data_IF_843492094549
#
_entry.id   IF_843492094549
#
_cell.length_a   1.000
_cell.length_b   1.000
_cell.length_c   1.000
_cell.angle_alpha   90.00
_cell.angle_beta   90.00
_cell.angle_gamma   90.00
#
_symmetry.space_group_name_H-M   'P 1'
#
loop_
_entity.id
_entity.type
_entity.pdbx_description
1 polymer ?
#
# COMPACT_ATOMS: atom_id res chain seq x y z
N UNK A 1 14.47 -16.67 -8.57
CA UNK A 1 15.74 -17.46 -8.18
C UNK A 1 16.20 -17.16 -6.89
N UNK A 2 15.94 -15.84 -6.22
CA UNK A 2 16.68 -15.96 -4.88
C UNK A 2 15.22 -16.60 -3.79
N UNK A 3 13.95 -16.94 -3.88
CA UNK A 3 12.71 -17.83 -3.49
C UNK A 3 13.02 -18.75 -3.11
N UNK A 4 13.80 -19.54 -4.41
CA UNK A 4 14.83 -20.82 -4.55
C UNK A 4 15.63 -21.21 -3.02
N UNK A 5 16.29 -20.48 -2.68
CA UNK A 5 17.14 -20.71 -1.50
C UNK A 5 17.08 -20.31 -0.57
N UNK A 6 15.65 -20.25 0.28
CA UNK A 6 15.03 -20.31 1.62
C UNK A 6 13.75 -21.22 1.07
N UNK A 7 14.23 -22.64 1.71
CA UNK A 7 13.06 -23.93 1.99
C UNK A 7 11.96 -23.11 2.74
N UNK A 8 11.02 -23.13 2.30
CA UNK A 8 10.02 -22.49 3.44
C UNK A 8 9.08 -22.90 3.81
N UNK A 9 9.71 -24.28 4.58
CA UNK A 9 9.23 -24.43 5.83
C UNK A 9 10.19 -23.39 7.41
N UNK A 10 11.24 -22.95 6.41
CA UNK A 10 11.44 -21.97 8.21
C UNK A 10 11.49 -20.81 7.88
N UNK A 11 10.55 -20.60 7.10
CA UNK A 11 9.36 -19.24 6.94
C UNK A 11 8.09 -19.31 7.98
N UNK A 12 7.84 -20.38 8.03
CA UNK A 12 6.33 -20.82 8.28
C UNK A 12 6.58 -20.63 9.74
N UNK A 13 7.55 -20.57 10.78
CA UNK A 13 7.02 -20.10 12.59
C UNK A 13 7.11 -18.75 12.16
N UNK A 14 7.72 -17.70 11.50
CA UNK A 14 7.04 -16.10 11.43
C UNK A 14 5.82 -15.61 11.63
N UNK A 15 4.81 -16.76 11.82
CA UNK A 15 3.30 -15.83 11.96
C UNK A 15 3.16 -15.26 13.17
N UNK A 16 4.09 -15.81 14.23
CA UNK A 16 3.93 -15.81 15.80
C UNK A 16 4.96 -14.36 16.46
N UNK A 17 6.04 -13.83 15.47
CA UNK A 17 7.02 -12.63 15.45
C UNK A 17 6.16 -11.19 15.54
N UNK A 18 5.34 -10.24 15.95
CA UNK A 18 4.41 -9.33 15.99
C UNK A 18 6.06 -7.82 16.26
N UNK A 19 6.41 -7.74 15.38
CA UNK A 19 7.66 -6.97 15.26
C UNK A 19 6.99 -5.42 15.40
N UNK A 20 7.10 -4.43 16.26
CA UNK A 20 6.89 -3.22 16.70
C UNK A 20 7.20 -2.39 15.36
N UNK A 21 6.25 -1.45 15.12
CA UNK A 21 6.37 -0.54 13.52
C UNK A 21 7.47 0.19 13.53
N UNK A 22 7.95 0.90 14.81
CA UNK A 22 9.56 1.43 15.05
C UNK A 22 10.69 0.78 14.86
N UNK A 23 10.26 -0.44 15.30
CA UNK A 23 11.55 -1.84 15.02
C UNK A 23 11.93 -1.92 13.82
N UNK A 24 10.87 -2.03 12.57
CA UNK A 24 10.60 -2.89 11.41
C UNK A 24 11.67 -1.18 10.89
N UNK A 25 11.02 -0.03 11.04
CA UNK A 25 11.61 1.56 10.46
C UNK A 25 12.96 1.23 10.94
N UNK A 26 13.84 1.32 12.38
CA UNK A 26 15.06 1.05 12.64
C UNK A 26 15.65 0.03 11.74
N UNK A 27 15.02 -1.05 11.44
CA UNK A 27 15.59 -2.62 10.72
C UNK A 27 16.26 -1.82 9.08
N UNK A 28 14.78 -1.61 8.70
CA UNK A 28 15.13 -0.97 7.21
C UNK A 28 16.08 0.33 7.02
N UNK A 29 15.74 1.04 8.37
CA UNK A 29 17.25 1.99 8.09
C UNK A 29 18.80 1.43 7.86
N UNK A 30 18.49 0.56 8.97
CA UNK A 30 20.08 -0.12 8.56
C UNK A 30 20.44 -0.53 7.35
N UNK A 31 19.10 -1.61 6.87
CA UNK A 31 19.76 -2.23 5.52
C UNK A 31 20.15 -1.15 4.78
N UNK A 32 19.50 -0.20 4.70
CA UNK A 32 19.67 1.13 3.37
C UNK A 32 20.65 1.82 3.61
N UNK A 33 21.25 2.24 4.97
CA UNK A 33 22.62 2.56 4.92
C UNK A 33 23.65 2.05 4.71
N UNK A 34 23.46 0.44 5.35
CA UNK A 34 24.67 -0.32 4.82
C UNK A 34 24.40 -0.25 3.05
N UNK A 35 23.37 -0.66 2.59
CA UNK A 35 23.23 -0.58 0.81
C UNK A 35 23.80 0.78 0.33
N UNK A 36 23.13 2.15 1.23
CA UNK A 36 24.01 3.25 0.63
C UNK A 36 25.95 3.44 0.75
N UNK A 37 26.79 2.81 2.34
CA UNK A 37 27.80 2.57 2.23
C UNK A 37 28.43 1.52 1.26
N UNK A 38 27.23 0.38 1.42
CA UNK A 38 28.19 -0.33 -0.01
C UNK A 38 27.66 0.00 -1.59
N UNK A 39 27.83 1.32 -1.87
CA UNK A 39 27.35 1.58 -3.28
C UNK A 39 26.29 0.79 -3.69
N UNK A 40 25.50 -0.05 -3.36
CA UNK A 40 24.22 -0.27 -3.84
C UNK A 40 22.88 0.33 -4.05
N UNK A 41 22.94 1.56 -3.41
CA UNK A 41 22.08 2.08 -3.03
C UNK A 41 22.53 3.62 -3.98
N UNK A 42 21.91 3.46 -5.25
CA UNK A 42 22.34 4.92 -6.10
C UNK A 42 22.72 6.35 -5.16
N UNK A 43 21.64 6.58 -4.44
CA UNK A 43 21.63 7.80 -4.33
C UNK A 43 20.97 7.87 -2.43
N UNK A 44 21.04 8.87 -1.60
CA UNK A 44 20.21 8.67 -0.14
C UNK A 44 19.52 9.81 -0.44
N UNK A 45 18.58 9.59 -1.42
CA UNK A 45 17.13 10.59 -1.20
C UNK A 45 16.15 9.09 -0.95
N UNK A 46 14.86 10.06 -0.13
CA UNK A 46 13.77 9.18 -0.09
C UNK A 46 13.52 8.48 -1.08
N UNK A 47 13.18 9.17 -2.18
CA UNK A 47 12.93 8.04 -3.33
C UNK A 47 13.24 6.74 -3.59
N UNK A 48 14.86 7.23 -3.51
CA UNK A 48 16.00 5.60 -3.95
C UNK A 48 15.39 4.48 -2.45
N UNK A 49 15.63 5.28 -1.09
CA UNK A 49 15.31 4.83 -0.04
C UNK A 49 13.92 3.92 -0.56
N UNK A 50 13.03 4.43 -0.60
CA UNK A 50 11.22 4.35 -0.87
C UNK A 50 11.76 2.80 -1.98
N UNK A 51 12.26 3.03 -3.18
CA UNK A 51 12.53 2.05 -4.34
C UNK A 51 13.05 0.63 -3.51
N UNK A 52 14.06 0.96 -2.82
CA UNK A 52 14.83 0.06 -2.57
C UNK A 52 13.95 -0.98 -1.11
N UNK A 53 13.50 -0.13 -0.08
CA UNK A 53 12.72 -0.82 1.30
C UNK A 53 11.62 -1.13 0.65
N UNK A 54 11.05 -1.08 -0.52
CA UNK A 54 9.67 -1.61 -1.05
C UNK A 54 9.80 -2.87 -1.94
N UNK A 55 11.60 -2.97 -2.55
CA UNK A 55 11.73 -4.25 -2.98
C UNK A 55 12.26 -5.02 -2.13
N UNK A 56 12.85 -4.70 -1.08
CA UNK A 56 13.10 -5.97 0.30
C UNK A 56 12.25 -6.50 0.97
N UNK A 57 11.13 -5.50 1.29
CA UNK A 57 9.29 -5.84 1.74
C UNK A 57 8.77 -6.67 0.83
N UNK A 58 8.93 -6.49 -0.39
CA UNK A 58 8.40 -7.31 -1.59
C UNK A 58 8.65 -9.03 -1.84
N UNK A 59 10.07 -8.86 -1.53
CA UNK A 59 10.63 -10.28 -1.59
C UNK A 59 10.17 -11.19 -0.36
N UNK A 60 9.82 -10.87 0.53
CA UNK A 60 9.33 -11.18 1.83
C UNK A 60 7.80 -11.60 1.94
N UNK A 61 6.83 -10.66 0.65
CA UNK A 61 5.23 -11.03 0.66
C UNK A 61 4.92 -12.15 -0.50
N UNK A 62 3.97 -12.39 0.56
CA UNK A 62 3.47 -14.40 -0.02
C UNK A 62 2.90 -13.59 -1.57
N UNK A 63 3.09 -14.67 -2.52
CA UNK A 63 1.99 -14.44 -3.54
C UNK A 63 0.90 -14.03 -3.72
N UNK A 64 0.37 -13.30 -5.18
CA UNK A 64 -0.61 -12.78 -5.29
C UNK A 64 -2.34 -13.82 -4.96
N UNK A 65 -1.74 -14.75 -5.53
CA UNK A 65 -2.89 -15.85 -5.35
C UNK A 65 -3.09 -16.59 -3.56
N UNK A 66 -1.95 -16.45 -3.57
CA UNK A 66 -2.20 -17.12 -1.47
C UNK A 66 -2.98 -16.07 -0.93
N UNK A 67 -2.52 -14.80 -1.35
CA UNK A 67 -3.12 -13.35 -0.56
C UNK A 67 -4.54 -13.79 -0.75
N UNK A 68 -4.91 -13.36 -2.28
CA UNK A 68 -6.12 -13.33 -2.74
C UNK A 68 -7.33 -14.58 -1.83
N UNK A 69 -6.46 -15.82 -1.73
CA UNK A 69 -7.38 -17.36 -1.78
C UNK A 69 -7.90 -17.40 -0.12
N UNK A 70 -6.25 -16.75 0.76
CA UNK A 70 -6.68 -16.45 1.91
C UNK A 70 -7.76 -15.76 2.61
N UNK A 71 -7.95 -14.72 1.59
CA UNK A 71 -8.72 -13.30 1.59
C UNK A 71 -9.93 -14.31 1.86
N UNK A 72 -10.35 -14.28 0.49
CA UNK A 72 -11.93 -15.19 0.53
C UNK A 72 -12.18 -16.60 1.11
N UNK A 73 -10.80 -17.43 1.69
CA UNK A 73 -11.49 -18.28 3.13
C UNK A 73 -11.55 -17.19 4.17
N UNK A 74 -11.40 -16.48 4.89
CA UNK A 74 -11.24 -15.95 5.59
C UNK A 74 -12.69 -15.22 5.40
N UNK A 75 -13.38 -14.60 4.65
CA UNK A 75 -14.60 -13.94 4.15
C UNK A 75 -15.19 -14.97 4.08
N UNK A 76 -15.54 -15.94 3.64
CA UNK A 76 -16.52 -17.41 3.62
C UNK A 76 -16.76 -18.10 4.19
N UNK A 77 -15.21 -18.45 5.41
CA UNK A 77 -15.73 -18.93 6.41
C UNK A 77 -15.59 -18.82 7.85
N UNK A 78 -15.26 -17.51 7.99
CA UNK A 78 -15.05 -16.68 9.13
C UNK A 78 -16.00 -15.67 9.23
N UNK A 79 -15.27 -14.35 8.93
CA UNK A 79 -16.58 -13.47 8.52
C UNK A 79 -15.51 -12.17 7.78
N UNK A 80 -16.44 -11.56 6.82
CA UNK A 80 -15.93 -9.86 6.26
C UNK A 80 -14.82 -9.14 6.98
N UNK A 81 -15.21 -9.04 8.17
CA UNK A 81 -14.28 -8.76 9.03
C UNK A 81 -12.68 -9.02 9.27
N UNK A 82 -12.94 -10.65 9.28
CA UNK A 82 -11.73 -11.26 9.63
C UNK A 82 -11.14 -10.87 8.11
N UNK A 83 -11.53 -11.20 6.99
CA UNK A 83 -10.42 -11.33 5.69
C UNK A 83 -10.15 -9.43 5.50
N UNK A 84 -10.64 -8.59 6.10
CA UNK A 84 -10.34 -7.58 6.41
C UNK A 84 -8.95 -7.05 6.64
N UNK A 85 -9.57 -7.54 8.13
CA UNK A 85 -8.42 -7.46 9.03
C UNK A 85 -7.09 -7.85 9.07
N UNK A 86 -6.80 -9.58 8.11
CA UNK A 86 -6.29 -10.22 7.77
C UNK A 86 -5.37 -9.35 6.73
N UNK A 87 -5.82 -8.61 5.59
CA UNK A 87 -5.37 -7.91 4.38
C UNK A 87 -4.82 -6.51 5.22
N UNK A 88 -5.36 -5.73 6.35
CA UNK A 88 -4.86 -4.46 6.76
C UNK A 88 -3.51 -4.84 7.61
N UNK A 89 -3.59 -6.10 8.16
CA UNK A 89 -2.46 -6.61 8.86
C UNK A 89 -1.07 -6.77 7.90
N UNK A 90 -1.20 -7.35 6.88
CA UNK A 90 -0.58 -7.84 5.60
C UNK A 90 0.06 -6.32 5.46
N UNK A 91 -0.64 -5.64 4.59
CA UNK A 91 -0.52 -4.15 4.35
C UNK A 91 0.14 -3.74 5.08
N UNK A 92 0.18 -3.44 6.63
CA UNK A 92 0.72 -2.51 7.90
C UNK A 92 2.53 -3.78 7.74
N UNK A 93 2.52 -4.80 7.98
CA UNK A 93 3.19 -5.68 8.33
C UNK A 93 4.60 -5.72 7.27
N UNK A 94 3.91 -5.36 5.65
CA UNK A 94 4.94 -5.41 4.58
C UNK A 94 5.46 -3.96 4.18
N UNK A 95 5.01 -3.34 5.21
CA UNK A 95 5.67 -1.42 5.20
C UNK A 95 4.84 -1.13 3.71
N UNK A 96 3.48 -1.52 3.13
CA UNK A 96 3.40 -0.69 2.45
C UNK A 96 2.32 0.64 2.87
N UNK A 97 1.73 0.78 3.79
CA UNK A 97 0.85 1.25 5.09
C UNK A 97 2.09 1.56 5.30
N UNK A 98 2.68 2.81 5.28
CA UNK A 98 3.72 3.24 6.48
C UNK A 98 3.59 3.99 7.70
N UNK A 99 3.10 3.31 9.11
CA UNK A 99 2.95 3.56 10.11
C UNK A 99 3.71 4.58 10.62
N UNK A 100 5.05 4.36 10.84
CA UNK A 100 5.56 5.46 11.85
C UNK A 100 5.40 6.47 10.27
N UNK A 101 5.43 7.12 9.32
CA UNK A 101 5.44 7.79 8.80
C UNK A 101 4.47 8.81 8.69
N UNK A 102 3.16 8.01 8.85
CA UNK A 102 1.76 8.54 8.82
C UNK A 102 1.85 8.78 10.49
N UNK A 103 2.20 8.22 11.63
CA UNK A 103 2.28 8.94 12.83
C UNK A 103 2.94 10.52 13.02
N UNK A 104 3.71 11.03 12.38
CA UNK A 104 4.23 12.01 12.06
C UNK A 104 3.07 13.45 11.39
N UNK A 105 2.14 12.85 10.63
CA UNK A 105 0.93 13.51 10.48
C UNK A 105 0.32 14.44 11.46
N UNK A 106 0.26 15.84 11.46
CA UNK A 106 -0.23 16.72 12.39
C UNK A 106 -2.11 16.53 12.33
N UNK A 107 -2.84 15.99 13.21
CA UNK A 107 -4.01 16.17 13.21
C UNK A 107 -4.83 16.78 13.76
N UNK A 108 -5.89 17.57 14.04
CA UNK A 108 -6.33 18.31 15.01
C UNK A 108 -8.17 18.88 14.29
N UNK A 109 -8.78 19.39 15.04
CA UNK A 109 -10.22 19.60 14.93
C UNK A 109 -10.37 20.81 15.28
N UNK A 110 -11.36 21.52 14.14
CA UNK A 110 -11.13 23.04 14.23
C UNK A 110 -12.69 23.42 14.54
N UNK A 111 -13.07 24.12 15.76
CA UNK A 111 -14.55 24.22 15.67
C UNK A 111 -14.85 24.94 14.84
N UNK A 112 -16.28 24.88 13.82
CA UNK A 112 -16.67 26.41 13.17
C UNK A 112 -18.56 25.80 13.48
N UNK A 113 -19.04 27.12 12.66
CA UNK A 113 -20.18 27.62 12.59
C UNK A 113 -21.45 26.12 12.19
N UNK A 114 -20.40 25.43 11.35
CA UNK A 114 -21.31 24.43 10.63
C UNK A 114 -20.96 23.12 11.44
N UNK A 115 -20.23 23.05 12.39
CA UNK A 115 -19.97 21.61 13.10
C UNK A 115 -18.04 21.89 13.09
N UNK A 116 -17.58 20.55 13.76
CA UNK A 116 -16.44 20.48 13.69
C UNK A 116 -15.71 19.70 12.38
N UNK A 117 -14.48 20.40 11.82
CA UNK A 117 -13.70 20.41 11.25
C UNK A 117 -12.72 19.41 11.60
N UNK A 118 -12.23 18.32 11.24
CA UNK A 118 -10.89 17.26 11.13
C UNK A 118 -9.95 18.27 10.38
N UNK A 119 -8.42 18.55 11.00
CA UNK A 119 -7.72 18.85 9.87
C UNK A 119 -6.45 18.22 10.13
N UNK A 120 -6.16 18.10 8.85
CA UNK A 120 -4.97 17.04 8.88
C UNK A 120 -3.86 18.23 8.09
N UNK A 121 -2.29 17.52 8.53
CA UNK A 121 -1.13 17.86 7.62
C UNK A 121 -0.73 16.92 7.46
N UNK A 122 -0.40 16.57 6.55
CA UNK A 122 0.11 14.79 5.82
C UNK A 122 1.44 15.46 5.57
N UNK A 123 2.17 14.91 6.50
CA UNK A 123 3.90 14.96 6.39
C UNK A 123 4.15 13.46 5.86
N UNK A 124 3.10 13.02 5.63
CA UNK A 124 4.09 11.81 5.51
C UNK A 124 3.98 11.17 3.84
N UNK A 125 3.86 12.29 2.84
CA UNK A 125 3.53 12.13 1.50
C UNK A 125 5.30 12.27 0.82
N UNK A 126 5.55 11.93 0.12
CA UNK A 126 6.95 11.86 -0.44
C UNK A 126 6.74 13.16 -1.63
N UNK A 127 6.07 13.47 -1.74
CA UNK A 127 5.67 14.51 -3.19
C UNK A 127 6.25 15.74 -2.85
N UNK A 128 6.03 16.00 -1.75
CA UNK A 128 6.60 17.02 -1.07
C UNK A 128 8.03 17.35 -1.20
N UNK A 129 8.80 16.45 -1.09
CA UNK A 129 10.16 16.75 -0.84
C UNK A 129 10.34 17.49 -2.29
N UNK A 130 11.20 18.32 -2.57
CA UNK A 130 11.72 19.41 -3.36
C UNK A 130 12.78 18.58 -4.52
N UNK A 131 13.30 17.68 -3.81
CA UNK A 131 14.67 17.03 -4.47
C UNK A 131 13.63 15.88 -5.19
N UNK A 132 12.81 15.03 -5.01
CA UNK A 132 11.69 14.53 -5.50
C UNK A 132 11.10 14.82 -6.75
N UNK A 133 10.83 15.97 -6.12
CA UNK A 133 9.73 16.72 -7.40
C UNK A 133 10.55 17.13 -8.56
N UNK A 134 12.12 17.57 -8.48
CA UNK A 134 13.21 18.40 -9.64
C UNK A 134 13.63 16.74 -10.32
N UNK A 135 13.87 15.74 -9.67
CA UNK A 135 13.96 14.58 -10.20
C UNK A 135 12.98 13.87 -10.89
N UNK A 136 12.03 14.20 -10.43
CA UNK A 136 10.65 13.57 -11.07
C UNK A 136 10.42 14.22 -12.71
N UNK A 137 10.50 15.65 -12.47
CA UNK A 137 10.59 16.19 -13.90
C UNK A 137 12.09 16.11 -14.65
N UNK A 138 12.54 15.34 -14.41
CA UNK A 138 13.37 15.09 -15.22
C UNK A 138 13.64 13.89 -15.77
N UNK A 139 13.00 13.47 -14.81
CA UNK A 139 13.01 11.64 -15.23
C UNK A 139 12.10 11.12 -16.71
N UNK A 140 12.60 10.35 -17.25
CA UNK A 140 11.66 9.93 -19.00
C UNK A 140 10.41 9.42 -18.30
N UNK A 141 9.92 9.94 -18.88
CA UNK A 141 8.64 9.69 -18.55
C UNK A 141 8.00 8.42 -19.23
N UNK A 142 6.75 7.58 -18.94
CA UNK A 142 6.58 6.48 -19.38
C UNK A 142 5.25 6.29 -18.92
N UNK A 143 4.37 5.55 -19.74
CA UNK A 143 3.10 5.22 -20.10
C UNK A 143 2.60 4.17 -19.19
N UNK A 144 3.30 3.75 -18.50
CA UNK A 144 3.51 2.18 -17.58
C UNK A 144 4.06 2.55 -16.54
N UNK A 145 3.31 2.20 -15.32
CA UNK A 145 1.60 2.16 -14.89
C UNK A 145 0.71 3.06 -15.51
N UNK A 146 -0.12 2.60 -16.15
CA UNK A 146 -0.96 4.34 -16.39
C UNK A 146 -1.81 5.05 -15.63
N UNK A 147 -1.46 4.78 -14.43
CA UNK A 147 -1.82 5.68 -13.69
C UNK A 147 -1.52 5.41 -12.10
N UNK A 148 -1.58 6.02 -10.83
CA UNK A 148 -1.14 4.90 -9.44
C UNK A 148 -2.07 4.16 -9.12
N UNK A 149 -3.43 4.08 -9.78
CA UNK A 149 -4.45 3.16 -8.86
C UNK A 149 -4.56 1.70 -10.00
N UNK A 150 -4.09 1.93 -10.93
CA UNK A 150 -4.10 0.78 -12.03
C UNK A 150 -3.62 -0.76 -11.21
N UNK A 151 -4.43 -1.78 -11.91
CA UNK A 151 -3.64 -2.72 -11.22
C UNK A 151 -2.42 -3.69 -11.61
N UNK A 152 -1.98 -2.83 -13.16
CA UNK A 152 -0.53 -3.22 -13.09
C UNK A 152 0.53 -2.49 -11.95
N UNK A 153 -0.01 -1.84 -11.25
CA UNK A 153 0.93 -1.35 -10.32
C UNK A 153 0.89 -2.29 -9.21
N UNK A 154 0.41 -3.60 -9.04
CA UNK A 154 0.73 -4.65 -7.87
C UNK A 154 1.98 -5.50 -8.19
N UNK A 155 2.80 -5.39 -7.42
CA UNK A 155 4.64 -5.74 -7.80
C UNK A 155 5.23 -4.61 -8.51
N UNK A 156 4.87 -3.93 -9.17
CA UNK A 156 5.74 -2.75 -9.63
C UNK A 156 6.97 -2.45 -9.09
N UNK A 157 8.51 -2.58 -9.94
CA UNK A 157 9.54 -2.09 -9.10
C UNK A 157 9.85 -0.73 -8.77
N UNK A 158 8.62 0.18 -9.16
CA UNK A 158 9.11 1.79 -9.37
C UNK A 158 10.17 2.13 -10.08
N UNK A 159 10.10 3.28 -10.11
CA UNK A 159 10.69 4.33 -10.63
C UNK A 159 10.79 5.57 -9.98
N UNK A 160 11.60 7.03 -10.33
CA UNK A 160 11.66 7.75 -9.72
C UNK A 160 10.56 8.70 -9.83
N UNK A 161 10.01 9.09 -10.58
CA UNK A 161 8.46 9.27 -11.30
C UNK A 161 7.30 8.42 -10.66
N UNK A 162 7.80 7.39 -10.16
CA UNK A 162 6.37 6.46 -10.05
C UNK A 162 6.92 5.09 -8.83
N UNK A 163 5.97 5.15 -7.39
CA UNK A 163 6.25 4.75 -6.98
C UNK A 163 6.56 3.14 -7.03
N UNK A 164 7.43 2.39 -6.20
CA UNK A 164 7.12 0.84 -5.90
C UNK A 164 6.23 0.29 -5.29
N UNK A 165 5.31 -0.95 -5.71
CA UNK A 165 4.39 -1.45 -5.09
C UNK A 165 4.65 -2.88 -5.00
N UNK A 166 6.12 -2.94 -5.01
CA UNK A 166 6.41 -4.82 -4.94
C UNK A 166 5.56 -5.52 -3.66
N UNK A 167 5.63 -4.56 -2.53
CA UNK A 167 4.55 -5.20 -1.03
C UNK A 167 3.76 -4.55 -1.11
N UNK A 168 2.82 -4.77 -2.36
CA UNK A 168 1.21 -4.49 -2.05
C UNK A 168 0.73 -5.56 -2.96
N UNK A 169 -0.42 -6.02 -2.09
CA UNK A 169 -1.66 -6.76 -2.92
C UNK A 169 -2.70 -6.32 -3.51
N UNK A 170 -3.47 -6.75 -4.39
CA UNK A 170 -4.56 -6.20 -4.59
C UNK A 170 -5.78 -7.26 -4.55
N UNK A 171 -6.85 -7.47 -3.78
CA UNK A 171 -8.03 -7.78 -3.63
C UNK A 171 -8.98 -8.11 -4.86
N UNK A 172 -8.84 -8.83 -5.85
CA UNK A 172 -10.44 -8.28 -6.66
C UNK A 172 -11.75 -8.63 -6.36
N UNK A 173 -12.14 -8.00 -6.46
CA UNK A 173 -14.07 -8.27 -5.75
C UNK A 173 -14.73 -7.93 -6.81
N UNK A 174 -16.25 -8.45 -6.83
CA UNK A 174 -17.08 -8.38 -7.50
C UNK A 174 -18.48 -7.45 -6.93
N UNK A 175 -18.31 -6.58 -7.44
CA UNK A 175 -19.19 -5.09 -7.20
C UNK A 175 -20.39 -5.12 -8.44
N UNK A 176 -21.92 -5.36 -7.77
CA UNK A 176 -22.84 -4.72 -8.66
C UNK A 176 -22.47 -5.54 -10.10
N UNK A 177 -22.26 -6.97 -10.41
CA UNK A 177 -21.94 -8.01 -11.69
C UNK A 177 -20.60 -7.73 -12.30
N UNK A 178 -19.43 -6.67 -12.13
CA UNK A 178 -18.40 -6.10 -12.53
C UNK A 178 -17.64 -6.39 -11.38
N UNK A 179 -16.02 -6.66 -12.24
CA UNK A 179 -14.78 -6.82 -11.36
C UNK A 179 -14.26 -5.31 -11.17
N UNK A 180 -13.81 -5.23 -9.73
CA UNK A 180 -13.29 -4.33 -8.82
C UNK A 180 -11.91 -4.77 -8.43
N UNK A 181 -10.79 -3.89 -7.96
CA UNK A 181 -9.58 -3.78 -7.04
C UNK A 181 -10.25 -3.25 -6.21
N UNK A 182 -9.50 -3.86 -4.90
CA UNK A 182 -9.68 -3.38 -3.34
C UNK A 182 -8.29 -3.66 -2.75
N UNK A 183 -7.83 -2.21 -2.49
CA UNK A 183 -6.63 -2.15 -1.85
C UNK A 183 -7.12 -0.91 -0.81
N UNK A 184 -6.20 -1.24 0.34
CA UNK A 184 -5.84 0.03 1.41
C UNK A 184 -4.95 0.97 0.56
N UNK A 185 -5.17 2.19 1.22
CA UNK A 185 -4.09 3.51 1.21
C UNK A 185 -3.23 3.62 1.73
N UNK A 186 -1.98 4.04 0.88
CA UNK A 186 -0.45 4.27 1.83
C UNK A 186 -0.72 5.54 2.41
N UNK A 187 -1.83 6.37 1.81
CA UNK A 187 -1.60 7.93 2.76
C UNK A 187 -3.01 7.63 3.63
N UNK A 188 -3.23 7.74 4.76
CA UNK A 188 -4.32 7.48 5.10
C UNK A 188 -4.96 8.55 5.97
N UNK A 189 -6.25 8.96 5.88
CA UNK A 189 -7.02 9.79 6.77
C UNK A 189 -7.23 9.49 8.01
N UNK A 190 -8.16 8.07 7.98
CA UNK A 190 -8.69 7.27 8.79
C UNK A 190 -7.80 6.02 8.82
N UNK A 191 -8.20 5.05 9.90
CA UNK A 191 -7.45 3.58 9.85
C UNK A 191 -8.06 2.87 8.82
N UNK A 192 -7.67 1.68 8.24
CA UNK A 192 -8.64 1.07 7.45
C UNK A 192 -8.76 1.59 5.81
N UNK A 193 -8.60 3.21 5.68
CA UNK A 193 -9.00 3.73 4.78
C UNK A 193 -8.59 3.11 3.53
N UNK A 194 -9.30 2.85 2.71
CA UNK A 194 -9.33 1.81 1.54
C UNK A 194 -9.84 2.52 -0.24
N UNK A 195 -9.25 1.76 -0.99
CA UNK A 195 -9.42 2.55 -2.15
C UNK A 195 -10.49 1.27 -3.34
N UNK A 196 -11.33 1.49 -4.17
CA UNK A 196 -12.20 0.49 -4.39
C UNK A 196 -11.93 1.42 -5.94
N UNK A 197 -11.20 0.44 -6.90
CA UNK A 197 -11.20 0.81 -7.98
C UNK A 197 -11.52 -0.01 -9.42
N UNK A 198 -12.05 0.11 -10.47
CA UNK A 198 -12.33 -0.38 -11.31
C UNK A 198 -11.07 -1.02 -12.23
N UNK A 199 -11.56 -2.29 -12.40
CA UNK A 199 -10.20 -3.07 -13.25
C UNK A 199 -9.58 -2.88 -14.51
N UNK A 200 -10.44 -2.18 -15.04
CA UNK A 200 -10.43 -1.00 -16.31
C UNK A 200 -9.82 0.18 -16.59
N UNK A 201 -8.47 0.69 -17.00
CA UNK A 201 -8.53 2.13 -16.51
C UNK A 201 -9.34 2.73 -17.52
N UNK A 202 -10.78 3.82 -17.01
CA UNK A 202 -11.22 4.20 -17.20
C UNK A 202 -11.35 5.50 -16.58
N UNK A 203 -11.81 7.05 -17.04
CA UNK A 203 -11.79 8.17 -16.37
C UNK A 203 -13.04 7.10 -14.99
N UNK A 204 -12.69 8.42 -13.86
CA UNK A 204 -13.41 8.83 -12.78
C UNK A 204 -14.74 9.34 -12.76
N UNK A 205 -16.07 8.91 -12.57
CA UNK A 205 -17.43 9.36 -12.78
C UNK A 205 -18.08 9.72 -11.87
N UNK A 206 -18.66 10.43 -11.42
CA UNK A 206 -19.45 10.42 -10.82
C UNK A 206 -21.23 10.11 -11.28
N UNK A 207 -21.77 8.61 -11.27
CA UNK A 207 -22.44 8.50 -11.70
C UNK A 207 -23.95 7.48 -10.77
N UNK A 208 -25.33 7.55 -11.13
CA UNK A 208 -25.43 6.69 -10.19
C UNK A 208 -25.13 5.01 -10.53
N UNK A 209 -24.43 4.87 -11.23
CA UNK A 209 -23.96 3.45 -11.47
C UNK A 209 -23.10 3.60 -10.51
N UNK A 210 -22.07 4.08 -10.50
CA UNK A 210 -21.20 4.07 -9.53
C UNK A 210 -21.74 4.28 -7.84
N UNK A 211 -22.38 5.47 -7.62
CA UNK A 211 -22.94 4.99 -6.06
C UNK A 211 -23.65 3.60 -5.91
N UNK A 212 -24.03 3.24 -6.40
CA UNK A 212 -24.81 1.54 -6.85
C UNK A 212 -23.52 0.61 -6.73
N UNK A 213 -22.41 1.12 -6.64
CA UNK A 213 -21.19 0.21 -6.46
C UNK A 213 -20.85 0.31 -4.96
N UNK A 214 -20.91 2.00 -4.78
CA UNK A 214 -20.30 2.20 -3.57
C UNK A 214 -21.14 1.56 -2.22
N UNK A 215 -22.50 1.16 -2.36
CA UNK A 215 -23.30 0.70 -1.51
C UNK A 215 -23.61 -0.77 -1.62
N UNK A 216 -23.19 -1.92 -2.70
CA UNK A 216 -23.01 -3.09 -2.76
C UNK A 216 -21.64 -3.65 -2.45
N UNK A 217 -20.60 -2.64 -2.40
CA UNK A 217 -19.44 -2.95 -1.58
C UNK A 217 -19.68 -2.81 0.23
N UNK A 218 -20.02 -1.26 0.67
CA UNK A 218 -20.38 -0.87 1.84
C UNK A 218 -21.55 -2.46 2.22
N UNK A 219 -22.39 -3.07 1.71
CA UNK A 219 -22.97 -4.01 2.00
C UNK A 219 -22.38 -5.58 2.21
N UNK A 220 -21.48 -5.51 1.47
CA UNK A 220 -20.49 -6.65 1.28
C UNK A 220 -19.32 -6.58 2.70
N UNK A 221 -19.25 -5.41 2.96
CA UNK A 221 -17.98 -5.13 4.33
C UNK A 221 -19.01 -3.90 4.80
N UNK A 222 -19.80 -4.58 6.05
CA UNK A 222 -20.33 -3.64 6.82
C UNK A 222 -20.06 -2.96 7.91
N UNK A 223 -18.32 -3.71 8.30
CA UNK A 223 -18.15 -3.22 9.52
C UNK A 223 -16.71 -1.68 9.15
#
# INVERSE_FOLDING_TARGET
RLLELFELDELEDRDNVTMREDELEEVLKGMLDYAYEKGILKENSVVYRDLFDTKIMGLLMPRPSEVIRHFHELYEQVSPEAATDYYYKLSRDSDYIRRYRICKDMKWVAPTKYGDLDITINLSKPEKDPKAIAAAKLAKQSGYPKCLLCRENEGYAGRVNHPARQNHRIIPVTINGSQWGFQYSPYVYYNEHCIVFNSQHVPMKIEHATFCKLFDFVKQFPH
#
